data_IF_176153990661
#
_entry.id   IF_176153990661
#
_cell.length_a   1.000
_cell.length_b   1.000
_cell.length_c   1.000
_cell.angle_alpha   90.00
_cell.angle_beta   90.00
_cell.angle_gamma   90.00
#
_symmetry.space_group_name_H-M   'P 1'
#
loop_
_entity.id
_entity.type
_entity.pdbx_description
1 polymer ?
#
# COMPACT_ATOMS: atom_id res chain seq x y z
N UNK A 1 -15.29 0.34 7.56
CA UNK A 1 -14.35 0.61 6.74
C UNK A 1 -14.58 0.45 5.51
N UNK A 2 -14.39 1.27 4.46
CA UNK A 2 -14.04 0.74 3.10
C UNK A 2 -12.76 1.13 2.77
N UNK A 3 -12.43 -0.08 1.79
CA UNK A 3 -11.24 -0.08 1.01
C UNK A 3 -10.86 0.06 -0.57
N UNK A 4 -10.08 0.40 -1.12
CA UNK A 4 -10.17 0.40 -2.74
C UNK A 4 -8.90 0.51 -3.31
N UNK A 5 -8.55 -1.26 -3.20
CA UNK A 5 -7.12 -1.69 -4.15
C UNK A 5 -7.62 -2.08 -5.78
N UNK A 6 -6.27 -2.44 -5.83
CA UNK A 6 -6.18 -2.79 -7.94
C UNK A 6 -5.43 -4.00 -7.61
N UNK A 7 -6.14 -5.00 -8.64
CA UNK A 7 -5.81 -6.15 -8.21
C UNK A 7 -3.81 -5.86 -9.02
N UNK A 8 -2.91 -7.41 -8.59
CA UNK A 8 -1.69 -6.84 -9.13
C UNK A 8 -1.08 -6.97 -10.99
N UNK A 9 -2.49 -7.33 -11.23
CA UNK A 9 -1.88 -7.06 -12.89
C UNK A 9 -2.32 -5.31 -13.57
N UNK A 10 -3.33 -4.22 -12.59
CA UNK A 10 -3.30 -3.39 -12.55
C UNK A 10 -4.52 -3.11 -13.27
N UNK A 11 -5.33 -4.05 -14.10
CA UNK A 11 -6.51 -4.35 -14.77
C UNK A 11 -7.64 -3.95 -14.17
N UNK A 12 -8.07 -4.52 -12.94
CA UNK A 12 -9.25 -4.56 -12.17
C UNK A 12 -9.29 -3.64 -11.08
N UNK A 13 -9.95 -2.93 -10.49
CA UNK A 13 -10.11 -1.98 -9.45
C UNK A 13 -11.16 -3.37 -8.33
N UNK A 14 -11.16 -2.97 -7.45
CA UNK A 14 -11.65 -3.91 -6.30
C UNK A 14 -12.15 -3.09 -4.84
N UNK A 15 -13.89 -2.81 -4.73
CA UNK A 15 -13.91 -2.02 -3.66
C UNK A 15 -14.66 -3.36 -2.77
N UNK A 16 -13.48 -3.03 -1.41
CA UNK A 16 -14.33 -3.63 -0.39
C UNK A 16 -15.11 -2.73 0.66
N UNK A 17 -15.72 -3.56 1.83
CA UNK A 17 -16.27 -2.76 3.06
C UNK A 17 -16.02 -3.58 4.49
N UNK A 18 -16.49 -3.24 5.47
CA UNK A 18 -16.51 -4.00 6.67
C UNK A 18 -17.42 -3.16 7.44
N UNK A 19 -17.64 -3.85 8.15
CA UNK A 19 -18.23 -3.23 9.60
C UNK A 19 -17.35 -3.70 11.01
N UNK A 20 -17.45 -2.97 12.48
CA UNK A 20 -16.93 -3.27 13.16
C UNK A 20 -17.85 -2.73 14.71
N UNK A 21 -18.09 -3.91 14.98
CA UNK A 21 -19.20 -2.97 16.26
C UNK A 21 -18.61 -4.12 17.84
N UNK A 22 -19.60 -3.74 18.96
CA UNK A 22 -19.44 -4.31 19.83
C UNK A 22 -20.83 -5.18 19.99
N UNK A 23 -20.76 -6.42 19.67
CA UNK A 23 -22.38 -7.10 20.05
C UNK A 23 -22.62 -6.89 21.37
N UNK A 24 -24.20 -7.61 21.65
CA UNK A 24 -24.91 -7.63 23.06
C UNK A 24 -23.86 -8.72 24.18
N UNK A 25 -22.80 -9.37 23.33
CA UNK A 25 -21.83 -9.87 24.56
C UNK A 25 -21.00 -9.14 24.71
N UNK A 26 -20.62 -7.92 24.86
CA UNK A 26 -19.32 -7.07 25.10
C UNK A 26 -18.10 -7.58 24.01
N UNK A 27 -18.47 -8.21 22.77
CA UNK A 27 -17.76 -8.85 22.19
C UNK A 27 -17.08 -7.64 20.92
N UNK A 28 -16.17 -7.58 20.40
CA UNK A 28 -15.64 -6.69 19.65
C UNK A 28 -15.75 -7.57 18.25
N UNK A 29 -16.29 -6.83 17.46
CA UNK A 29 -16.57 -7.82 16.25
C UNK A 29 -16.17 -6.90 15.29
N UNK A 30 -15.55 -7.66 13.53
CA UNK A 30 -15.17 -7.45 12.89
C UNK A 30 -15.96 -8.30 11.51
N UNK A 31 -16.96 -7.77 10.80
CA UNK A 31 -17.42 -8.39 9.83
C UNK A 31 -16.77 -7.55 8.45
N UNK A 32 -16.45 -8.60 7.68
CA UNK A 32 -16.24 -7.98 5.78
C UNK A 32 -17.95 -8.02 5.40
N UNK A 33 -18.23 -7.40 5.03
CA UNK A 33 -19.47 -6.95 4.25
C UNK A 33 -19.81 -7.29 2.96
N UNK A 34 -19.05 -7.02 1.93
CA UNK A 34 -18.51 -7.13 0.61
C UNK A 34 -17.26 -7.08 0.21
N UNK A 35 -17.02 -7.36 -1.35
CA UNK A 35 -16.21 -6.78 -2.14
C UNK A 35 -16.23 -7.35 -3.37
N UNK A 36 -16.61 -6.24 -4.14
CA UNK A 36 -17.00 -6.00 -6.10
C UNK A 36 -15.81 -5.56 -6.43
N UNK A 37 -15.88 -6.13 -7.72
CA UNK A 37 -14.73 -5.73 -8.73
C UNK A 37 -15.46 -4.34 -9.04
N UNK A 38 -14.77 -3.10 -9.36
CA UNK A 38 -14.73 -2.32 -9.78
C UNK A 38 -14.20 -1.47 -10.32
N UNK A 39 -14.67 -1.07 -11.92
CA UNK A 39 -13.76 -0.52 -12.82
C UNK A 39 -14.93 0.57 -13.47
N UNK A 40 -15.22 0.95 -12.46
CA UNK A 40 -16.49 2.40 -12.74
C UNK A 40 -15.35 3.57 -12.48
N UNK A 41 -16.52 4.93 -12.16
CA UNK A 41 -15.70 6.02 -11.91
C UNK A 41 -15.42 5.73 -10.68
N UNK A 42 -14.47 6.30 -10.59
CA UNK A 42 -13.78 6.61 -9.02
C UNK A 42 -14.27 8.16 -8.03
N UNK A 43 -15.02 8.39 -9.04
CA UNK A 43 -15.38 9.60 -8.36
C UNK A 43 -16.18 9.01 -6.68
N UNK A 44 -15.96 10.24 -5.57
CA UNK A 44 -16.26 9.68 -4.47
C UNK A 44 -17.73 9.58 -4.24
N UNK A 45 -18.68 10.32 -4.93
CA UNK A 45 -20.12 9.92 -4.12
C UNK A 45 -20.62 9.08 -5.25
N UNK A 46 -20.13 8.60 -6.28
CA UNK A 46 -20.40 7.13 -7.18
C UNK A 46 -19.93 6.05 -5.72
N UNK A 47 -18.81 5.97 -5.56
CA UNK A 47 -18.28 4.84 -4.64
C UNK A 47 -18.89 4.49 -3.63
N UNK A 48 -19.70 5.99 -2.64
CA UNK A 48 -20.58 6.55 -1.80
C UNK A 48 -21.60 5.82 -1.92
N UNK A 49 -22.60 5.93 -2.89
CA UNK A 49 -23.52 5.15 -3.48
C UNK A 49 -23.85 3.83 -3.63
N UNK A 50 -22.68 3.33 -3.80
CA UNK A 50 -21.95 2.21 -4.26
C UNK A 50 -21.66 1.54 -3.32
N UNK A 51 -21.23 1.82 -2.07
CA UNK A 51 -21.12 1.15 -0.47
C UNK A 51 -22.27 0.73 -0.34
N UNK A 52 -23.11 2.09 0.03
CA UNK A 52 -24.16 2.17 0.79
C UNK A 52 -25.32 1.39 0.50
N UNK A 53 -25.57 1.27 -1.10
CA UNK A 53 -26.90 0.69 -1.79
C UNK A 53 -26.51 -0.96 -1.52
N UNK A 54 -25.23 -1.30 -2.03
CA UNK A 54 -24.86 -2.88 -1.80
C UNK A 54 -24.85 -3.49 -0.34
N UNK A 55 -24.65 -2.18 0.52
CA UNK A 55 -24.81 -2.93 2.05
C UNK A 55 -26.09 -2.74 2.67
N UNK A 56 -27.14 -1.78 2.13
CA UNK A 56 -28.69 -2.06 1.83
C UNK A 56 -29.51 -3.28 1.44
N UNK A 57 -28.86 -3.39 0.39
CA UNK A 57 -29.30 -4.76 -0.68
C UNK A 57 -28.92 -6.07 0.16
N UNK A 58 -27.80 -6.16 0.86
CA UNK A 58 -27.08 -7.66 1.35
C UNK A 58 -27.53 -7.48 2.69
N UNK A 59 -27.91 -6.77 3.70
CA UNK A 59 -28.01 -6.99 5.34
C UNK A 59 -29.04 -5.92 5.66
N UNK A 60 -29.68 -5.07 4.60
CA UNK A 60 -30.97 -4.19 5.20
C UNK A 60 -30.58 -3.17 6.40
N UNK A 61 -29.43 -2.75 5.89
CA UNK A 61 -28.96 -1.76 6.58
C UNK A 61 -28.43 -0.51 6.28
N UNK A 62 -29.19 0.65 6.62
CA UNK A 62 -28.36 2.11 6.25
C UNK A 62 -27.28 2.21 6.84
N UNK A 63 -26.12 1.89 6.18
CA UNK A 63 -25.14 2.52 6.80
C UNK A 63 -25.00 3.94 7.24
N UNK A 64 -25.26 4.78 6.51
CA UNK A 64 -25.12 6.13 6.46
C UNK A 64 -25.79 6.46 7.93
N UNK A 65 -26.84 6.11 7.98
CA UNK A 65 -27.94 6.68 9.90
C UNK A 65 -26.95 5.88 11.09
N UNK A 66 -26.70 4.45 10.31
CA UNK A 66 -26.21 3.83 11.63
C UNK A 66 -24.34 3.86 11.92
N UNK A 67 -23.20 4.29 10.88
CA UNK A 67 -22.23 4.56 11.30
C UNK A 67 -21.91 5.77 11.68
N UNK A 68 -21.38 5.62 12.85
CA UNK A 68 -20.85 6.83 13.76
C UNK A 68 -19.31 7.06 13.34
N UNK A 69 -18.61 6.07 13.09
CA UNK A 69 -17.27 6.24 12.00
C UNK A 69 -17.15 5.62 10.65
N UNK A 70 -16.53 6.42 9.54
CA UNK A 70 -16.26 5.56 8.69
C UNK A 70 -14.52 5.90 8.65
N UNK A 71 -14.13 4.64 8.20
CA UNK A 71 -12.92 4.67 8.48
C UNK A 71 -12.27 4.34 6.68
N UNK A 72 -11.33 5.16 6.60
CA UNK A 72 -10.98 5.08 5.06
C UNK A 72 -9.13 4.67 4.85
N UNK A 73 -8.57 4.41 3.63
CA UNK A 73 -7.11 4.63 3.84
C UNK A 73 -7.03 6.17 3.46
N UNK A 74 -5.74 6.71 3.49
CA UNK A 74 -5.17 8.30 3.89
C UNK A 74 -4.26 8.76 2.16
N UNK A 75 -5.23 7.28 1.15
CA UNK A 75 -4.83 8.23 0.13
C UNK A 75 -6.16 9.66 -0.48
N UNK A 76 -5.82 10.58 -1.14
CA UNK A 76 -7.01 11.82 -1.16
C UNK A 76 -8.11 11.46 -1.92
N UNK A 77 -8.32 10.20 -2.74
CA UNK A 77 -9.51 9.48 -3.20
C UNK A 77 -10.34 8.67 -2.91
N UNK A 78 -9.93 8.08 -1.49
CA UNK A 78 -10.82 7.18 -0.71
C UNK A 78 -10.84 8.21 0.86
N UNK A 79 -10.26 8.67 1.42
CA UNK A 79 -10.70 9.89 2.36
C UNK A 79 -11.41 11.17 2.13
N UNK A 80 -11.56 11.35 0.56
CA UNK A 80 -13.08 11.93 -0.51
C UNK A 80 -14.00 11.17 -0.27
N UNK A 81 -13.96 10.05 0.04
CA UNK A 81 -14.97 9.15 -0.39
C UNK A 81 -15.48 8.67 1.36
N UNK A 82 -15.06 9.20 2.48
CA UNK A 82 -14.91 9.24 4.13
C UNK A 82 -15.96 10.40 4.50
N UNK A 83 -15.59 11.52 3.78
CA UNK A 83 -15.86 13.40 3.88
C UNK A 83 -16.83 13.40 3.47
N UNK A 84 -17.78 12.95 2.51
CA UNK A 84 -19.41 13.04 2.19
C UNK A 84 -19.68 12.41 3.04
N UNK A 85 -19.98 10.93 3.85
CA UNK A 85 -20.27 10.78 4.87
C UNK A 85 -21.01 11.78 6.13
N UNK A 86 -21.58 12.65 5.55
CA UNK A 86 -22.56 13.80 6.81
C UNK A 86 -21.98 13.26 8.10
N UNK A 87 -23.38 11.85 8.74
CA UNK A 87 -23.69 11.90 9.81
C UNK A 87 -22.42 11.22 10.80
N UNK A 88 -20.97 10.80 9.85
CA UNK A 88 -20.30 10.20 10.24
C UNK A 88 -19.19 10.79 10.24
N UNK A 89 -18.09 10.15 11.48
CA UNK A 89 -16.72 11.22 11.52
C UNK A 89 -15.86 10.43 10.63
N UNK A 90 -14.87 10.84 9.64
CA UNK A 90 -14.09 10.17 9.30
C UNK A 90 -12.96 10.15 9.91
N UNK A 91 -12.38 8.78 9.79
CA UNK A 91 -11.11 8.59 10.27
C UNK A 91 -10.00 7.93 9.57
N UNK A 92 -8.95 8.01 10.06
CA UNK A 92 -8.17 7.74 8.89
C UNK A 92 -7.40 6.02 9.44
N UNK A 93 -7.33 5.12 8.49
CA UNK A 93 -7.23 3.56 9.09
C UNK A 93 -5.82 3.42 9.45
N UNK A 94 -5.43 3.02 10.68
CA UNK A 94 -4.46 3.24 11.73
C UNK A 94 -3.12 2.54 10.80
N UNK A 95 -3.85 1.12 9.83
CA UNK A 95 -2.50 0.37 9.16
C UNK A 95 -1.65 0.97 8.19
N UNK A 96 -2.90 2.34 7.52
CA UNK A 96 -2.15 3.10 6.61
C UNK A 96 -1.31 4.31 7.16
N UNK A 97 -2.12 4.69 8.34
CA UNK A 97 -1.16 5.62 9.22
C UNK A 97 0.09 5.26 9.47
N UNK A 98 0.51 3.89 9.92
CA UNK A 98 2.05 3.30 10.31
C UNK A 98 2.71 2.81 9.30
N UNK A 99 1.72 2.47 8.23
CA UNK A 99 2.61 2.20 6.78
C UNK A 99 3.12 3.65 6.43
N UNK A 100 2.53 4.96 6.49
CA UNK A 100 2.92 6.12 6.25
C UNK A 100 4.18 6.94 6.88
N UNK A 101 3.80 6.74 7.87
CA UNK A 101 5.07 6.53 9.27
C UNK A 101 6.56 5.79 8.78
N UNK A 102 6.32 4.90 8.50
CA UNK A 102 7.60 3.95 8.52
C UNK A 102 8.02 4.57 7.08
N UNK A 103 7.07 5.38 5.61
CA UNK A 103 7.61 5.74 4.76
C UNK A 103 8.50 7.40 4.96
N UNK A 104 8.05 7.45 6.02
CA UNK A 104 8.75 9.14 6.14
C UNK A 104 9.47 8.77 7.10
N UNK A 105 10.00 8.03 7.54
CA UNK A 105 10.97 7.54 8.41
C UNK A 105 12.23 6.72 8.10
N UNK A 106 12.24 6.04 6.42
CA UNK A 106 12.60 5.51 5.61
C UNK A 106 12.85 6.47 4.31
N UNK A 107 12.73 7.77 4.34
CA UNK A 107 13.11 9.01 3.22
C UNK A 107 12.37 8.33 2.29
N UNK A 108 11.10 7.32 1.87
CA UNK A 108 10.73 7.21 0.85
C UNK A 108 9.20 8.05 0.40
N UNK A 109 8.58 9.20 1.24
CA UNK A 109 7.95 10.35 1.02
C UNK A 109 8.43 11.20 1.52
N UNK A 110 8.10 12.38 1.28
CA UNK A 110 8.37 14.01 1.35
C UNK A 110 6.85 14.39 1.42
N UNK A 111 6.63 15.21 2.44
CA UNK A 111 5.51 16.37 1.97
C UNK A 111 5.59 17.41 1.59
N UNK A 112 5.06 18.26 -0.11
CA UNK A 112 6.16 18.90 -0.34
C UNK A 112 4.39 19.49 -0.53
N UNK A 113 4.69 20.96 -0.26
CA UNK A 113 3.69 21.99 -0.30
C UNK A 113 3.87 22.98 -1.70
N UNK A 114 2.96 23.55 -2.32
CA UNK A 114 3.37 24.55 -3.56
C UNK A 114 2.69 25.80 -2.95
N UNK A 115 3.82 26.62 -3.19
CA UNK A 115 4.00 27.96 -2.82
C UNK A 115 4.11 28.80 -3.47
N UNK A 116 3.25 30.16 -3.78
CA UNK A 116 3.18 31.03 -4.79
C UNK A 116 4.16 31.96 -4.40
N UNK A 117 5.82 31.61 -4.90
CA UNK A 117 6.73 33.10 -4.58
C UNK A 117 6.50 34.10 -5.66
N UNK A 118 6.38 35.63 -4.83
CA UNK A 118 6.26 36.65 -6.03
C UNK A 118 7.99 36.84 -6.09
N UNK A 119 8.33 36.72 -7.58
CA UNK A 119 9.95 37.09 -7.96
C UNK A 119 9.87 38.30 -7.98
N UNK A 120 11.29 38.89 -7.09
CA UNK A 120 11.66 39.93 -6.42
C UNK A 120 11.59 40.84 -7.99
N UNK A 121 12.48 40.58 -8.90
CA UNK A 121 13.06 41.07 -9.94
C UNK A 121 11.77 41.25 -11.53
N UNK A 122 10.72 40.57 -11.26
CA UNK A 122 9.52 40.68 -12.18
C UNK A 122 7.89 41.06 -11.52
N UNK A 123 8.03 40.88 -10.47
CA UNK A 123 6.72 40.97 -9.92
C UNK A 123 5.78 40.06 -10.22
N UNK A 124 6.47 38.40 -10.80
CA UNK A 124 5.37 37.71 -11.43
C UNK A 124 5.37 36.83 -10.77
N UNK A 125 4.07 36.15 -10.18
CA UNK A 125 3.89 34.78 -8.98
C UNK A 125 4.49 33.39 -9.34
N UNK A 126 5.74 33.09 -9.52
CA UNK A 126 5.81 31.91 -9.61
C UNK A 126 5.41 31.00 -8.64
N UNK A 127 5.11 29.73 -9.24
CA UNK A 127 4.93 27.84 -8.59
C UNK A 127 6.00 27.78 -7.75
N UNK A 128 6.15 27.30 -6.60
CA UNK A 128 7.10 26.79 -6.37
C UNK A 128 6.95 25.18 -5.18
N UNK A 129 7.57 24.85 -5.27
CA UNK A 129 7.51 23.41 -4.58
C UNK A 129 8.39 23.42 -3.25
N UNK A 130 7.92 23.56 -2.26
CA UNK A 130 8.58 23.61 -0.81
C UNK A 130 8.36 22.53 0.00
N UNK A 131 9.39 22.17 0.21
CA UNK A 131 9.30 21.01 1.28
C UNK A 131 9.05 21.24 2.85
N UNK A 132 7.68 20.97 2.86
CA UNK A 132 7.48 20.81 3.75
C UNK A 132 7.64 20.03 5.68
N UNK A 133 7.94 19.00 4.88
CA UNK A 133 8.64 17.88 5.56
C UNK A 133 9.98 17.78 5.62
N UNK A 134 11.01 17.22 6.49
CA UNK A 134 12.13 17.22 6.77
C UNK A 134 11.96 15.34 6.80
N UNK A 135 13.00 14.62 5.22
CA UNK A 135 12.30 13.29 5.77
C UNK A 135 12.80 12.43 6.83
N UNK A 136 12.96 11.30 7.50
CA UNK A 136 13.22 10.13 8.54
C UNK A 136 14.88 10.56 8.49
N UNK A 137 14.70 10.07 9.47
CA UNK A 137 16.55 9.84 10.07
C UNK A 137 17.51 9.17 9.59
N UNK A 138 16.90 8.34 8.55
CA UNK A 138 17.76 7.23 7.26
C UNK A 138 18.17 7.88 6.31
N UNK A 139 19.05 9.24 6.34
CA UNK A 139 19.43 9.65 4.51
C UNK A 139 19.74 8.26 3.96
N UNK A 140 19.62 8.22 3.07
CA UNK A 140 20.13 7.07 2.09
C UNK A 140 19.39 5.69 2.00
N UNK A 141 18.21 5.43 2.95
CA UNK A 141 17.58 4.67 2.70
C UNK A 141 16.28 3.98 1.31
N UNK A 142 15.71 5.17 1.40
CA UNK A 142 15.17 5.10 0.17
C UNK A 142 16.08 4.59 -1.56
N UNK A 143 17.42 4.33 -1.22
CA UNK A 143 18.18 4.18 -2.08
C UNK A 143 18.98 3.06 -1.71
N UNK A 144 18.53 2.39 -0.69
CA UNK A 144 18.77 1.10 -0.05
C UNK A 144 17.65 0.44 -0.88
N UNK A 145 16.49 0.63 -0.68
CA UNK A 145 14.96 0.29 -0.80
C UNK A 145 15.54 -0.25 -2.71
N UNK A 146 15.00 0.93 -3.07
CA UNK A 146 15.41 0.54 -5.04
C UNK A 146 16.63 -0.27 -5.09
N UNK A 147 17.58 -0.66 -4.39
CA UNK A 147 18.67 -1.40 -4.70
C UNK A 147 18.32 -3.01 -4.70
N UNK A 148 17.26 -2.69 -3.28
CA UNK A 148 16.98 -4.44 -2.73
C UNK A 148 15.55 -4.90 -3.72
N UNK A 149 14.76 -3.62 -4.09
CA UNK A 149 13.35 -4.19 -5.20
C UNK A 149 14.21 -4.51 -6.74
N UNK A 150 15.41 -3.64 -7.25
CA UNK A 150 16.08 -4.07 -8.29
C UNK A 150 16.73 -5.70 -8.15
N UNK A 151 17.08 -6.30 -7.02
CA UNK A 151 17.83 -7.36 -6.81
C UNK A 151 15.93 -8.38 -6.93
N UNK A 152 14.95 -7.71 -6.10
CA UNK A 152 14.03 -8.65 -6.35
C UNK A 152 13.63 -8.94 -7.62
N UNK A 153 13.07 -8.11 -7.94
CA UNK A 153 12.93 -7.94 -10.02
C UNK A 153 13.60 -8.99 -10.40
N UNK A 154 15.34 -8.93 -9.87
CA UNK A 154 16.17 -9.60 -10.65
C UNK A 154 15.37 -11.16 -10.62
N UNK A 155 15.24 -11.35 -9.40
CA UNK A 155 14.91 -12.81 -9.59
C UNK A 155 13.59 -13.27 -9.65
N UNK A 156 12.53 -12.61 -10.04
CA UNK A 156 11.40 -12.77 -10.29
C UNK A 156 11.04 -13.55 -11.38
N UNK A 157 12.18 -13.59 -12.53
CA UNK A 157 11.71 -14.67 -13.49
C UNK A 157 11.23 -15.73 -13.31
N UNK A 158 10.00 -16.79 -13.71
CA UNK A 158 9.77 -18.10 -13.27
C UNK A 158 11.43 -19.33 -13.47
N UNK A 159 12.43 -18.92 -14.16
CA UNK A 159 13.58 -19.40 -14.24
C UNK A 159 14.20 -19.53 -13.11
N UNK A 160 14.33 -17.89 -12.30
CA UNK A 160 15.08 -17.65 -10.87
C UNK A 160 14.26 -18.02 -9.92
N UNK A 161 13.16 -17.81 -9.78
CA UNK A 161 12.30 -18.74 -8.82
C UNK A 161 12.46 -20.29 -8.49
N UNK A 162 12.62 -20.53 -9.57
CA UNK A 162 12.97 -22.69 -9.83
C UNK A 162 14.31 -22.36 -8.89
N UNK A 163 14.99 -21.69 -9.40
CA UNK A 163 16.93 -22.05 -9.10
C UNK A 163 16.79 -21.29 -7.72
N UNK A 164 16.15 -20.20 -7.30
CA UNK A 164 16.15 -19.66 -5.59
C UNK A 164 14.84 -20.75 -4.75
N UNK A 165 14.20 -21.63 -5.33
CA UNK A 165 13.50 -22.66 -4.14
C UNK A 165 14.56 -24.02 -3.94
N UNK A 166 15.22 -23.99 -5.21
CA UNK A 166 16.11 -25.40 -5.08
C UNK A 166 16.82 -24.78 -4.11
N UNK A 167 17.46 -24.08 -4.21
CA UNK A 167 18.71 -23.40 -3.43
C UNK A 167 18.09 -23.35 -1.47
N UNK A 168 17.06 -22.71 -1.61
CA UNK A 168 16.18 -22.35 -0.85
C UNK A 168 16.19 -23.84 0.21
N UNK A 169 15.65 -24.76 -0.35
CA UNK A 169 15.45 -26.16 -0.74
C UNK A 169 16.64 -27.03 0.55
N UNK A 170 17.62 -26.71 -0.60
CA UNK A 170 19.20 -27.37 -0.53
C UNK A 170 19.81 -26.96 1.28
N UNK A 171 19.30 -25.54 2.02
CA UNK A 171 19.83 -25.14 2.88
C UNK A 171 18.65 -24.79 3.74
N UNK A 172 17.46 -25.72 4.13
CA UNK A 172 16.33 -26.14 4.57
C UNK A 172 15.77 -25.22 4.80
N UNK A 173 15.79 -23.35 3.68
CA UNK A 173 15.66 -22.06 4.38
C UNK A 173 13.81 -22.52 3.97
N UNK A 174 13.02 -21.55 4.72
CA UNK A 174 12.04 -21.12 4.44
C UNK A 174 11.57 -21.15 2.82
N UNK A 175 10.66 -21.46 1.92
CA UNK A 175 10.39 -20.91 0.58
C UNK A 175 9.80 -19.83 0.59
N UNK A 176 10.45 -18.71 0.32
CA UNK A 176 9.90 -17.66 0.15
C UNK A 176 10.42 -16.96 -1.58
N UNK A 177 9.55 -16.86 -2.37
CA UNK A 177 9.55 -15.88 -3.16
C UNK A 177 9.88 -14.87 -3.26
N UNK A 178 10.33 -14.02 -4.08
CA UNK A 178 10.44 -12.84 -4.84
C UNK A 178 8.90 -11.83 -4.29
N UNK A 179 9.11 -10.40 -4.31
CA UNK A 179 7.43 -9.67 -4.20
C UNK A 179 7.79 -8.60 -5.00
N UNK A 180 6.62 -8.68 -5.90
CA UNK A 180 6.45 -7.22 -6.95
C UNK A 180 6.01 -6.40 -6.19
N UNK A 181 6.61 -5.21 -6.36
CA UNK A 181 5.78 -4.31 -5.17
C UNK A 181 3.97 -3.57 -5.40
N UNK A 182 3.66 -4.46 -6.62
CA UNK A 182 2.24 -4.49 -6.39
C UNK A 182 1.56 -5.24 -5.68
N UNK A 183 1.84 -6.40 -4.91
CA UNK A 183 1.51 -7.70 -3.92
C UNK A 183 1.19 -7.13 -3.23
N UNK A 184 1.67 -5.98 -2.26
CA UNK A 184 1.19 -5.24 -0.91
C UNK A 184 1.25 -3.71 -0.81
N UNK A 185 0.16 -3.34 -0.68
CA UNK A 185 0.11 -1.77 -0.27
C UNK A 185 0.59 -1.00 0.97
N UNK A 186 0.56 -1.77 1.70
CA UNK A 186 0.65 -1.58 3.14
C UNK A 186 2.16 -2.66 3.80
N UNK A 187 3.04 -1.90 4.45
CA UNK A 187 4.18 -2.65 4.69
C UNK A 187 5.19 -3.40 3.61
N UNK A 188 4.96 -3.51 2.23
CA UNK A 188 5.92 -3.69 1.49
C UNK A 188 7.12 -3.48 1.92
N UNK A 189 7.97 -2.27 2.54
CA UNK A 189 9.23 -2.65 2.89
C UNK A 189 9.35 -3.45 4.10
N UNK A 190 8.82 -3.84 4.90
CA UNK A 190 8.93 -4.91 5.52
C UNK A 190 9.00 -6.41 4.83
N UNK A 191 8.07 -6.46 4.10
CA UNK A 191 7.80 -8.41 3.64
C UNK A 191 9.16 -7.69 2.88
N UNK A 192 9.43 -7.08 1.84
CA UNK A 192 11.04 -6.69 0.95
C UNK A 192 11.91 -6.96 1.59
N UNK A 193 12.16 -6.70 2.91
CA UNK A 193 13.36 -6.47 3.90
C UNK A 193 13.43 -8.19 4.36
N UNK A 194 12.28 -8.24 4.79
CA UNK A 194 12.16 -10.25 5.36
C UNK A 194 12.90 -11.17 4.32
N UNK A 195 12.42 -11.14 3.01
CA UNK A 195 12.56 -12.09 1.90
C UNK A 195 13.99 -11.70 1.58
N UNK A 196 14.26 -10.88 1.36
CA UNK A 196 15.94 -10.36 1.27
C UNK A 196 16.80 -10.55 1.92
N UNK A 197 16.54 -10.60 3.52
CA UNK A 197 17.50 -10.98 4.37
C UNK A 197 17.34 -12.59 4.86
N UNK A 198 16.53 -13.34 4.40
CA UNK A 198 16.21 -15.00 4.28
C UNK A 198 17.07 -15.14 3.10
N UNK A 199 17.10 -14.32 1.99
CA UNK A 199 18.05 -15.35 0.67
C UNK A 199 19.20 -14.38 0.39
N UNK A 200 19.48 -13.39 1.81
CA UNK A 200 20.62 -12.85 1.40
C UNK A 200 22.42 -13.64 1.59
N UNK A 201 22.27 -14.58 2.20
CA UNK A 201 23.21 -15.69 2.15
C UNK A 201 23.47 -16.34 0.54
N UNK A 202 22.02 -16.54 -0.07
CA UNK A 202 22.12 -17.38 -1.25
C UNK A 202 22.20 -16.43 -2.74
N UNK A 203 21.72 -15.04 -2.75
CA UNK A 203 22.15 -13.95 -3.69
C UNK A 203 23.75 -13.73 -4.06
N UNK A 204 24.55 -14.13 -3.25
CA UNK A 204 26.15 -14.01 -3.56
C UNK A 204 26.30 -15.66 -4.22
N UNK A 205 25.94 -16.62 -3.81
CA UNK A 205 25.99 -17.80 -4.51
C UNK A 205 25.72 -18.26 -5.73
N UNK A 206 24.38 -17.36 -5.67
CA UNK A 206 24.21 -17.54 -7.46
C UNK A 206 24.51 -16.94 -8.32
N UNK A 207 25.05 -15.28 -7.79
CA UNK A 207 26.17 -15.02 -8.78
C UNK A 207 27.60 -15.35 -8.77
N UNK A 208 27.96 -15.82 -7.85
CA UNK A 208 29.05 -17.09 -8.15
C UNK A 208 29.31 -17.98 -8.66
N UNK A 209 27.72 -18.83 -9.04
CA UNK A 209 27.61 -19.88 -9.72
C UNK A 209 27.66 -19.48 -11.40
N UNK A 210 27.06 -18.17 -11.65
CA UNK A 210 27.05 -17.69 -13.22
C UNK A 210 28.16 -17.07 -13.68
N UNK A 211 29.31 -16.97 -12.65
CA UNK A 211 30.65 -16.66 -12.74
C UNK A 211 31.40 -18.10 -13.58
N UNK A 212 31.31 -19.16 -12.71
CA UNK A 212 31.78 -20.39 -12.77
C UNK A 212 31.03 -21.36 -14.09
N UNK A 213 29.57 -20.81 -14.08
CA UNK A 213 29.25 -21.87 -15.69
C UNK A 213 29.44 -20.99 -17.01
N UNK A 214 29.98 -20.20 -16.68
CA UNK A 214 30.28 -19.60 -18.16
C UNK A 214 31.39 -19.84 -18.88
N UNK A 215 31.67 -21.37 -19.00
CA UNK A 215 32.32 -21.89 -20.03
C UNK A 215 31.60 -23.27 -20.13
N UNK A 216 31.01 -23.78 -21.19
CA UNK A 216 30.35 -24.96 -21.68
C UNK A 216 28.86 -24.88 -21.88
#
# INVERSE_FOLDING_TARGET
MHDNCTTGSGKKGLLGSSARFINKKWEFCNIALFITVHNGSRASGKVKVRITSRIEALFRIDSEAMAQFTMSDTASSVHKVSKIFEDSLPTDCTMHVRSLCLQYGMDMRKNYETVYVVAPDTNKQKKELCLFSVGGPFPGFAALIKKVRNLNNYFNSPQRVERLTKVQQFYDLPELSPIVDCDTRVASSATLFQRTIINYSIFPALRILRRRGGVQ
#
